data_IF_383599795107
#
_entry.id   IF_383599795107
#
_cell.length_a   1.000
_cell.length_b   1.000
_cell.length_c   1.000
_cell.angle_alpha   90.00
_cell.angle_beta   90.00
_cell.angle_gamma   90.00
#
_symmetry.space_group_name_H-M   'P 1'
#
loop_
_entity.id
_entity.type
_entity.pdbx_description
1 polymer ?
#
# COMPACT_ATOMS: atom_id res chain seq x y z
N UNK A 1 22.35 -16.11 -26.24
CA UNK A 1 21.02 -15.99 -26.16
C UNK A 1 20.90 -15.98 -24.67
N UNK A 2 21.24 -14.91 -23.97
CA UNK A 2 21.39 -15.28 -22.22
C UNK A 2 20.93 -14.19 -21.83
N UNK A 3 20.67 -13.13 -22.45
CA UNK A 3 20.95 -11.67 -21.88
C UNK A 3 19.16 -10.80 -21.72
N UNK A 4 18.34 -11.62 -22.47
CA UNK A 4 17.09 -11.45 -22.66
C UNK A 4 16.37 -12.13 -21.49
N UNK A 5 16.65 -12.65 -20.95
CA UNK A 5 15.90 -13.07 -19.39
C UNK A 5 15.47 -12.36 -18.31
N UNK A 6 16.70 -11.38 -17.91
CA UNK A 6 16.57 -10.78 -16.96
C UNK A 6 15.84 -9.41 -17.08
N UNK A 7 15.54 -9.01 -18.31
CA UNK A 7 14.65 -7.82 -18.47
C UNK A 7 13.22 -8.21 -17.71
N UNK A 8 12.90 -9.48 -18.12
CA UNK A 8 11.76 -10.03 -17.60
C UNK A 8 11.07 -10.03 -16.22
N UNK A 9 12.36 -10.01 -15.35
CA UNK A 9 12.36 -10.13 -13.99
C UNK A 9 12.03 -8.66 -13.36
N UNK A 10 12.86 -7.40 -14.12
CA UNK A 10 12.78 -6.41 -14.28
C UNK A 10 11.15 -5.47 -14.34
N UNK A 11 10.40 -6.38 -14.78
CA UNK A 11 9.35 -5.66 -15.94
C UNK A 11 7.97 -5.98 -14.22
N UNK A 12 8.37 -6.83 -13.70
CA UNK A 12 7.14 -7.42 -12.94
C UNK A 12 7.09 -6.91 -11.32
N UNK A 13 7.84 -5.87 -11.07
CA UNK A 13 8.13 -4.86 -10.35
C UNK A 13 7.10 -3.51 -10.21
N UNK A 14 6.48 -3.69 -11.44
CA UNK A 14 5.32 -2.52 -11.30
C UNK A 14 3.79 -2.92 -10.48
N UNK A 15 3.63 -3.11 -9.87
CA UNK A 15 2.28 -2.35 -9.67
C UNK A 15 2.03 -3.28 -8.19
N UNK A 16 2.89 -3.89 -7.51
CA UNK A 16 2.05 -4.32 -6.08
C UNK A 16 2.26 -3.99 -4.77
N UNK A 17 1.87 -2.29 -4.59
CA UNK A 17 2.19 -1.50 -3.20
C UNK A 17 0.97 -1.03 -2.71
N UNK A 18 -0.11 -2.12 -2.11
CA UNK A 18 -1.40 -1.94 -1.29
C UNK A 18 -1.41 -2.38 -0.59
N UNK A 19 -1.57 -1.96 0.69
CA UNK A 19 -1.98 -2.45 1.68
C UNK A 19 -2.32 -1.36 2.68
N UNK A 20 -3.57 -1.07 3.43
CA UNK A 20 -4.12 0.34 4.09
C UNK A 20 -2.49 1.37 4.58
N UNK A 21 -2.97 2.42 3.71
CA UNK A 21 -2.02 3.37 3.46
C UNK A 21 -0.24 2.78 2.92
N UNK A 22 -0.16 1.69 2.54
CA UNK A 22 1.63 1.25 2.45
C UNK A 22 2.22 2.03 1.28
N UNK A 23 1.05 2.24 -0.21
CA UNK A 23 1.50 2.93 -0.93
C UNK A 23 1.97 4.67 -0.72
N UNK A 24 0.86 5.35 0.14
CA UNK A 24 0.65 6.57 0.41
C UNK A 24 1.63 7.07 1.62
N UNK A 25 2.21 6.10 2.35
CA UNK A 25 3.33 6.14 3.14
C UNK A 25 4.46 5.84 2.81
N UNK A 26 5.03 5.01 1.69
CA UNK A 26 5.87 5.09 1.17
C UNK A 26 6.32 6.14 0.00
N UNK A 27 5.61 6.84 -0.59
CA UNK A 27 5.35 7.97 -1.47
C UNK A 27 5.42 9.63 -0.62
N UNK A 28 5.00 9.45 0.34
CA UNK A 28 5.17 10.35 1.58
C UNK A 28 6.75 10.67 2.26
N UNK A 29 6.72 9.35 2.35
CA UNK A 29 8.27 9.23 3.08
C UNK A 29 9.24 9.65 1.74
N UNK A 30 9.55 9.15 0.62
CA UNK A 30 10.64 9.68 -0.36
C UNK A 30 10.20 10.85 -0.66
N UNK A 31 9.10 11.73 -0.46
CA UNK A 31 9.03 13.39 -0.73
C UNK A 31 9.57 13.32 0.46
N UNK A 32 9.61 13.53 1.28
CA UNK A 32 10.36 13.89 2.56
C UNK A 32 11.75 13.48 2.79
N UNK A 33 12.15 12.50 2.31
CA UNK A 33 13.54 12.04 3.18
C UNK A 33 14.69 12.12 1.79
N UNK A 34 13.82 11.90 -0.12
CA UNK A 34 14.47 12.18 -0.88
C UNK A 34 15.10 13.31 -1.67
N UNK A 35 16.65 13.38 -1.82
CA UNK A 35 16.68 14.69 -2.64
C UNK A 35 16.00 14.66 -3.91
N UNK A 36 16.47 15.66 -4.77
CA UNK A 36 15.57 16.47 -5.96
C UNK A 36 16.82 17.05 -6.73
N UNK A 37 16.83 16.75 -7.63
CA UNK A 37 17.60 17.23 -8.95
C UNK A 37 16.93 18.36 -9.13
N UNK A 38 18.10 19.45 -9.87
CA UNK A 38 17.76 20.83 -10.43
C UNK A 38 16.60 20.59 -11.59
N UNK A 39 16.08 19.39 -11.66
CA UNK A 39 14.94 19.76 -13.22
C UNK A 39 13.88 19.32 -12.17
N UNK A 40 13.63 19.70 -10.52
CA UNK A 40 12.87 18.64 -9.68
C UNK A 40 12.16 17.07 -10.14
N UNK A 41 13.07 16.26 -10.43
CA UNK A 41 13.36 15.33 -10.20
C UNK A 41 13.46 14.44 -9.35
N UNK A 42 12.96 13.48 -8.59
CA UNK A 42 13.67 12.51 -7.13
C UNK A 42 14.63 11.56 -7.28
N UNK A 43 15.68 11.52 -6.57
CA UNK A 43 16.57 10.88 -6.76
C UNK A 43 15.98 9.30 -7.15
N UNK A 44 16.04 8.26 -8.01
CA UNK A 44 15.27 7.29 -8.13
C UNK A 44 15.50 6.40 -7.32
N UNK A 45 17.73 6.08 -6.86
CA UNK A 45 17.30 5.10 -6.16
C UNK A 45 16.90 5.28 -4.52
N UNK A 46 17.18 6.40 -4.20
CA UNK A 46 15.74 6.49 -3.04
C UNK A 46 14.35 6.11 -2.70
N UNK A 47 14.06 6.45 -4.11
CA UNK A 47 12.83 6.50 -3.92
C UNK A 47 12.27 5.03 -4.28
N UNK A 48 12.88 4.12 -5.28
CA UNK A 48 12.68 3.00 -5.18
C UNK A 48 13.26 2.33 -4.08
N UNK A 49 14.01 2.19 -2.99
CA UNK A 49 13.70 1.85 -1.74
C UNK A 49 12.42 2.21 -0.83
N UNK A 50 11.87 3.22 -0.73
CA UNK A 50 10.85 3.71 -0.36
C UNK A 50 9.56 3.06 -0.50
N UNK A 51 9.54 2.86 -2.14
CA UNK A 51 8.77 1.73 -3.03
C UNK A 51 8.90 0.02 -2.74
N UNK A 52 9.76 -0.55 -2.32
CA UNK A 52 10.16 -1.64 -1.92
C UNK A 52 9.65 -1.70 -0.75
N UNK A 53 10.01 -0.90 0.19
CA UNK A 53 9.14 -1.13 1.72
C UNK A 53 7.60 -1.15 1.66
N UNK A 54 7.05 0.14 0.37
CA UNK A 54 5.81 -0.13 0.01
C UNK A 54 5.22 -1.62 -0.10
N UNK A 55 5.66 -2.49 -0.96
CA UNK A 55 5.79 -3.63 -1.86
C UNK A 55 5.56 -4.05 -0.25
N UNK A 56 6.69 -4.94 0.34
CA UNK A 56 7.11 -5.24 1.53
C UNK A 56 5.70 -5.28 3.03
N UNK A 57 5.70 -3.86 3.21
CA UNK A 57 4.31 -3.64 3.43
C UNK A 57 3.21 -3.90 2.83
N UNK A 58 2.94 -3.92 1.73
CA UNK A 58 1.54 -5.11 1.47
C UNK A 58 1.68 -6.17 1.50
N UNK A 59 2.49 -6.70 1.12
CA UNK A 59 2.96 -8.13 1.04
C UNK A 59 2.50 -8.91 2.65
N UNK A 60 3.09 -7.92 3.74
CA UNK A 60 2.99 -8.80 4.99
C UNK A 60 1.60 -8.40 5.33
N UNK A 61 0.89 -7.02 4.48
CA UNK A 61 -0.16 -7.00 4.94
C UNK A 61 -1.94 -7.66 4.78
N UNK A 62 -1.45 -8.38 3.06
CA UNK A 62 -1.89 -9.15 2.49
C UNK A 62 -1.78 -10.33 2.18
N UNK A 63 -1.02 -10.90 2.89
CA UNK A 63 -0.07 -12.00 2.59
C UNK A 63 -1.05 -13.11 1.20
N UNK A 64 -2.31 -13.33 1.95
CA UNK A 64 -2.91 -14.55 0.88
C UNK A 64 -3.43 -13.51 -0.81
N UNK A 65 -3.66 -12.29 -0.43
CA UNK A 65 -3.21 -11.54 -1.47
C UNK A 65 -2.36 -11.68 -2.61
N UNK A 66 -0.78 -11.31 -1.88
CA UNK A 66 0.02 -11.51 -2.89
C UNK A 66 0.53 -12.59 -3.39
N UNK A 67 0.58 -14.20 -2.39
CA UNK A 67 0.32 -15.47 -2.95
C UNK A 67 -0.25 -15.38 -4.07
N UNK A 68 -1.57 -15.07 -4.23
CA UNK A 68 -2.24 -15.23 -5.25
C UNK A 68 -1.97 -14.15 -6.79
N UNK A 69 -1.44 -13.08 -6.20
CA UNK A 69 -1.07 -12.13 -7.09
C UNK A 69 -0.22 -12.77 -8.48
N UNK A 70 1.52 -13.49 -6.96
CA UNK A 70 2.48 -13.94 -7.69
C UNK A 70 1.90 -15.61 -8.27
N UNK A 71 0.87 -16.14 -8.13
CA UNK A 71 0.47 -17.28 -8.75
C UNK A 71 -0.50 -16.76 -9.89
N UNK A 72 -1.28 -15.48 -10.41
CA UNK A 72 -1.92 -15.09 -11.51
C UNK A 72 -2.78 -15.39 -11.67
N UNK A 73 -3.68 -15.31 -10.15
CA UNK A 73 -4.92 -15.79 -9.50
C UNK A 73 -5.39 -14.61 -9.06
N UNK A 74 -5.31 -13.64 -8.88
CA UNK A 74 -5.69 -11.51 -8.54
C UNK A 74 -4.89 -11.14 -9.44
N UNK A 75 -6.02 -10.58 -10.68
CA UNK A 75 -5.37 -9.84 -11.43
C UNK A 75 -6.14 -8.53 -10.97
N UNK A 76 -7.36 -8.33 -9.87
CA UNK A 76 -7.31 -6.93 -9.76
C UNK A 76 -6.74 -5.92 -9.16
N UNK A 77 -5.36 -6.98 -8.80
CA UNK A 77 -4.10 -5.95 -8.39
C UNK A 77 -3.31 -4.87 -9.61
N UNK A 78 -3.74 -5.46 -10.92
CA UNK A 78 -3.18 -5.31 -11.95
C UNK A 78 -4.12 -4.03 -12.31
N UNK A 79 -5.14 -3.80 -11.71
CA UNK A 79 -6.18 -3.16 -12.43
C UNK A 79 -6.09 -1.52 -11.01
N UNK A 80 -5.50 -2.20 -10.21
CA UNK A 80 -5.18 -0.81 -8.69
C UNK A 80 -4.09 -0.29 -9.46
N UNK A 81 -3.13 -1.08 -10.63
CA UNK A 81 -2.05 -0.62 -10.41
C UNK A 81 -2.44 0.36 -11.73
N UNK A 82 -2.87 -0.01 -12.97
CA UNK A 82 -3.73 0.76 -14.14
C UNK A 82 -4.21 2.40 -13.53
N UNK A 83 -4.85 2.01 -12.63
CA UNK A 83 -5.30 3.05 -12.26
C UNK A 83 -5.12 4.25 -11.74
N UNK A 84 -3.83 3.61 -10.99
CA UNK A 84 -2.80 4.23 -9.91
C UNK A 84 -2.09 5.14 -11.02
N UNK A 85 -1.60 4.40 -12.18
CA UNK A 85 -0.85 5.01 -12.98
C UNK A 85 -1.57 5.99 -13.87
N UNK A 86 -2.63 5.88 -14.17
CA UNK A 86 -3.60 6.83 -14.66
C UNK A 86 -4.04 8.23 -13.67
N UNK A 87 -4.19 7.98 -12.88
CA UNK A 87 -4.36 9.21 -11.92
C UNK A 87 -3.02 9.84 -11.53
N UNK A 88 -1.93 9.04 -11.54
CA UNK A 88 -0.61 9.90 -11.70
C UNK A 88 -0.69 10.40 -12.39
N UNK A 89 -0.64 9.93 -14.28
CA UNK A 89 -0.51 10.70 -15.15
C UNK A 89 -1.01 11.72 -15.65
N UNK A 90 -2.34 11.92 -14.97
CA UNK A 90 -3.35 13.39 -14.84
C UNK A 90 -2.74 13.92 -13.73
N UNK A 91 -2.35 13.82 -12.82
CA UNK A 91 -2.33 14.78 -11.22
C UNK A 91 -0.88 15.48 -11.32
N UNK A 92 0.49 14.24 -12.00
CA UNK A 92 2.06 14.52 -12.16
C UNK A 92 2.00 16.03 -12.70
N UNK A 93 2.28 17.33 -12.11
CA UNK A 93 2.74 18.41 -12.96
C UNK A 93 4.15 18.17 -13.69
N UNK A 94 4.63 16.65 -13.36
CA UNK A 94 5.91 16.36 -13.78
C UNK A 94 7.82 17.52 -13.08
N UNK A 95 7.60 17.86 -12.73
CA UNK A 95 8.12 18.10 -11.32
C UNK A 95 7.55 17.47 -9.95
N UNK A 96 8.18 16.51 -10.02
CA UNK A 96 8.21 15.33 -8.75
C UNK A 96 8.48 16.22 -7.06
N UNK A 97 9.55 17.35 -7.36
CA UNK A 97 9.24 18.48 -5.71
C UNK A 97 8.09 19.04 -5.72
N UNK A 98 7.65 19.87 -7.10
CA UNK A 98 6.45 20.33 -6.63
C UNK A 98 5.13 19.41 -6.54
N UNK A 99 4.65 18.12 -6.64
CA UNK A 99 3.81 17.37 -7.00
C UNK A 99 4.06 16.87 -5.08
N UNK A 100 5.21 16.69 -4.47
CA UNK A 100 5.36 16.52 -2.96
C UNK A 100 5.27 17.24 -2.08
N UNK A 101 5.33 18.64 -2.66
CA UNK A 101 4.88 19.80 -1.77
C UNK A 101 2.93 19.99 -1.78
N UNK A 102 2.57 20.12 -3.22
CA UNK A 102 1.20 20.20 -2.96
C UNK A 102 0.30 19.11 -2.98
N UNK A 103 0.78 17.66 -3.09
CA UNK A 103 0.25 16.86 -2.68
C UNK A 103 -0.60 16.29 -3.56
N UNK A 104 -0.87 16.84 -4.84
CA UNK A 104 -1.54 16.50 -5.84
C UNK A 104 -1.63 14.62 -6.33
N UNK A 105 -0.15 14.09 -6.14
CA UNK A 105 -0.34 13.26 -6.37
C UNK A 105 -0.33 11.86 -5.22
N UNK A 106 -0.24 12.76 -3.99
CA UNK A 106 -0.91 11.28 -2.70
C UNK A 106 -2.50 11.31 -2.73
N UNK A 107 -2.56 11.76 -3.25
CA UNK A 107 -4.14 11.38 -3.38
C UNK A 107 -4.52 9.81 -4.28
N UNK A 108 -3.63 9.78 -5.46
CA UNK A 108 -3.19 9.12 -6.07
C UNK A 108 -3.08 7.49 -5.44
N UNK A 109 -1.99 7.98 -4.74
CA UNK A 109 -1.24 6.24 -3.77
C UNK A 109 -2.35 6.07 -3.37
N UNK A 110 -3.28 6.87 -2.30
CA UNK A 110 -4.11 6.96 -1.15
C UNK A 110 -5.36 6.04 -2.17
N UNK A 111 -5.56 6.06 -3.26
CA UNK A 111 -6.58 5.51 -3.77
C UNK A 111 -6.47 4.16 -4.41
N UNK A 112 -5.12 4.16 -4.16
CA UNK A 112 -4.41 3.04 -5.07
C UNK A 112 -4.61 2.09 -3.62
N UNK A 113 -4.43 2.30 -2.63
CA UNK A 113 -4.09 1.35 -1.23
C UNK A 113 -5.82 1.41 -1.02
N UNK A 114 -6.83 2.11 -1.34
CA UNK A 114 -7.84 1.63 -1.43
C UNK A 114 -8.78 0.66 -2.05
N UNK A 115 -8.07 0.60 -3.13
CA UNK A 115 -8.66 -0.02 -4.80
C UNK A 115 -7.70 -1.32 -4.55
N UNK A 116 -7.00 -1.56 -3.81
CA UNK A 116 -5.96 -3.23 -3.07
C UNK A 116 -6.43 -3.26 -2.33
N UNK A 117 -6.86 -2.61 -1.06
CA UNK A 117 -8.08 -3.24 0.42
C UNK A 117 -9.16 -3.75 -0.82
N UNK A 118 -9.72 -3.51 -1.50
CA UNK A 118 -11.11 -3.93 -2.09
C UNK A 118 -10.44 -5.22 -2.79
N UNK A 119 -9.56 -5.51 -3.77
CA UNK A 119 -8.74 -6.48 -4.36
C UNK A 119 -8.64 -7.18 -3.76
N UNK A 120 -7.73 -7.24 -2.41
CA UNK A 120 -7.40 -7.94 -1.55
C UNK A 120 -8.75 -9.12 -0.82
N UNK A 121 -9.40 -8.33 -0.58
CA UNK A 121 -10.84 -9.12 -0.38
C UNK A 121 -11.29 -9.83 -1.79
N UNK A 122 -11.59 -9.22 -2.15
CA UNK A 122 -11.85 -10.07 -3.25
C UNK A 122 -10.97 -10.97 -3.93
N UNK A 123 -9.91 -11.67 -3.55
CA UNK A 123 -8.94 -12.27 -3.77
C UNK A 123 -8.82 -13.27 -2.21
N UNK A 124 -9.50 -12.97 -1.58
CA UNK A 124 -10.10 -14.13 -0.73
C UNK A 124 -8.84 -14.04 0.65
N UNK A 125 -8.40 -12.71 0.32
CA UNK A 125 -7.67 -12.18 1.95
C UNK A 125 -9.04 -12.01 2.76
N UNK A 126 -8.62 -12.66 4.16
CA UNK A 126 -10.04 -12.25 5.24
C UNK A 126 -9.53 -11.41 5.75
N UNK A 127 -10.81 -10.58 5.73
CA UNK A 127 -10.64 -8.86 6.46
C UNK A 127 -10.66 -9.44 7.93
N UNK A 128 -9.31 -8.89 8.17
CA UNK A 128 -8.80 -9.27 9.73
C UNK A 128 -9.74 -8.53 10.74
N UNK A 129 -10.50 -9.18 11.90
CA UNK A 129 -11.12 -8.29 12.66
C UNK A 129 -10.20 -7.69 13.24
N UNK A 130 -9.23 -7.27 13.46
CA UNK A 130 -8.13 -6.16 13.51
C UNK A 130 -8.25 -4.32 12.60
N UNK A 131 -9.60 -4.15 12.45
CA UNK A 131 -10.02 -3.25 12.66
C UNK A 131 -11.06 -2.52 13.73
N UNK A 132 -11.46 -3.34 14.78
CA UNK A 132 -12.15 -3.06 15.63
C UNK A 132 -10.94 -2.60 16.68
N UNK A 133 -11.17 -1.67 17.24
CA UNK A 133 -10.53 -1.16 18.76
C UNK A 133 -10.64 -1.94 19.26
N UNK A 134 -9.75 -2.83 20.11
CA UNK A 134 -9.33 -4.33 21.09
C UNK A 134 -9.66 -3.81 22.68
N UNK A 135 -11.44 -2.37 22.76
CA UNK A 135 -11.49 -2.02 23.59
C UNK A 135 -12.87 -2.97 23.80
N UNK A 136 -13.62 -3.61 23.15
CA UNK A 136 -14.97 -4.41 23.06
C UNK A 136 -14.44 -5.87 24.66
N UNK A 137 -13.16 -6.42 24.52
CA UNK A 137 -12.71 -7.54 25.08
C UNK A 137 -12.81 -7.43 26.61
N UNK A 138 -12.30 -6.10 26.84
CA UNK A 138 -12.37 -6.03 28.71
C UNK A 138 -13.59 -5.76 29.17
N UNK A 139 -14.27 -5.07 28.65
CA UNK A 139 -15.61 -4.50 28.96
C UNK A 139 -16.48 -5.37 29.30
N UNK A 140 -16.81 -6.73 28.75
CA UNK A 140 -17.79 -7.56 29.38
C UNK A 140 -16.95 -8.53 30.18
N UNK A 141 -16.12 -8.95 30.74
CA UNK A 141 -15.05 -9.13 31.93
C UNK A 141 -15.25 -7.92 33.18
N UNK A 142 -15.47 -6.67 33.03
CA UNK A 142 -15.34 -5.81 34.01
C UNK A 142 -17.15 -5.81 34.59
N UNK A 143 -18.22 -6.03 33.92
CA UNK A 143 -19.41 -6.00 34.06
C UNK A 143 -19.94 -7.42 34.87
N UNK A 144 -19.35 -8.36 34.29
CA UNK A 144 -19.37 -9.76 34.80
C UNK A 144 -18.79 -9.98 36.56
N UNK A 145 -17.58 -9.44 36.73
CA UNK A 145 -17.20 -9.04 37.73
C UNK A 145 -17.66 -8.34 39.13
N UNK A 146 -18.62 -6.61 38.14
CA UNK A 146 -18.83 -5.90 38.95
C UNK A 146 -20.58 -6.58 39.89
N UNK A 147 -21.19 -7.84 38.60
CA UNK A 147 -22.60 -8.40 39.28
C UNK A 147 -22.20 -9.49 40.34
N UNK A 148 -21.31 -9.87 40.32
CA UNK A 148 -20.69 -11.24 41.36
C UNK A 148 -20.02 -10.61 42.78
N UNK A 149 -19.87 -9.78 42.34
CA UNK A 149 -19.07 -8.69 43.63
C UNK A 149 -20.10 -8.26 44.63
N UNK A 150 -21.62 -7.81 44.12
CA UNK A 150 -22.26 -7.31 44.21
C UNK A 150 -23.82 -7.78 45.34
N UNK A 151 -23.32 -9.51 44.96
CA UNK A 151 -24.46 -10.48 45.56
C UNK A 151 -23.88 -11.44 46.62
N UNK A 152 -22.46 -11.87 46.76
CA UNK A 152 -21.95 -11.96 48.28
C UNK A 152 -21.75 -10.49 48.99
#
# INVERSE_FOLDING_TARGET
>A
MKKMLVLALFGLLIGASFAANCAADAYRKSCASCSFDANGKMDRSCSDGFRSSGISCTSTSYPIMSGKYAAGQCTQVDECASELSSCVAQYATGDERADCQEGSVAVCYSAADECTKKAAITCGEVQSPCGAPSFILIGMLALAGFAYYRKN
#
